data_IF_411126606873
#
_entry.id   IF_411126606873
#
_cell.length_a   1.000
_cell.length_b   1.000
_cell.length_c   1.000
_cell.angle_alpha   90.00
_cell.angle_beta   90.00
_cell.angle_gamma   90.00
#
_symmetry.space_group_name_H-M   'P 1'
#
loop_
_entity.id
_entity.type
_entity.pdbx_description
1 polymer ?
#
# COMPACT_ATOMS: atom_id res chain seq x y z
N UNK A 1 -13.21 -12.22 -13.75
CA UNK A 1 -11.73 -11.28 -13.88
C UNK A 1 -11.25 -11.13 -14.49
N UNK A 2 -11.36 -12.64 -15.82
CA UNK A 2 -10.64 -12.48 -17.05
C UNK A 2 -11.70 -11.33 -17.99
N UNK A 3 -13.10 -10.70 -17.82
CA UNK A 3 -13.53 -10.34 -18.57
C UNK A 3 -13.29 -9.00 -18.18
N UNK A 4 -13.02 -8.42 -17.08
CA UNK A 4 -12.57 -7.06 -16.54
C UNK A 4 -10.87 -6.71 -17.22
N UNK A 5 -10.31 -7.18 -17.13
CA UNK A 5 -8.81 -6.70 -17.67
C UNK A 5 -9.06 -7.28 -18.96
N UNK A 6 -10.15 -7.78 -19.88
CA UNK A 6 -9.89 -7.91 -21.15
C UNK A 6 -8.72 -8.56 -22.05
N UNK A 7 -8.02 -9.32 -21.06
CA UNK A 7 -7.53 -10.39 -21.31
C UNK A 7 -7.08 -11.46 -20.77
N UNK A 8 -6.88 -12.44 -20.54
CA UNK A 8 -6.61 -13.88 -19.70
C UNK A 8 -5.15 -13.27 -18.58
N UNK A 9 -5.69 -13.64 -17.25
CA UNK A 9 -3.68 -13.50 -16.31
C UNK A 9 -2.63 -14.13 -17.03
N UNK A 10 -1.62 -13.58 -17.04
CA UNK A 10 -0.13 -13.62 -17.86
C UNK A 10 0.65 -14.74 -16.58
N UNK A 11 1.39 -15.59 -16.62
CA UNK A 11 2.02 -16.31 -15.61
C UNK A 11 2.40 -15.71 -14.79
N UNK A 12 2.42 -15.56 -13.53
CA UNK A 12 2.66 -15.64 -12.30
C UNK A 12 2.03 -14.20 -11.51
N UNK A 13 0.96 -13.71 -12.52
CA UNK A 13 0.12 -12.89 -12.34
C UNK A 13 -0.97 -13.39 -11.10
N UNK A 14 -1.06 -12.47 -9.69
CA UNK A 14 -1.99 -13.17 -9.03
C UNK A 14 -2.58 -12.21 -8.39
N UNK A 15 -4.36 -12.22 -8.41
CA UNK A 15 -5.30 -11.58 -7.70
C UNK A 15 -5.14 -11.16 -6.46
N UNK A 16 -5.26 -10.12 -5.80
CA UNK A 16 -5.19 -9.90 -4.24
C UNK A 16 -6.62 -8.78 -3.93
N UNK A 17 -7.15 -9.24 -2.52
CA UNK A 17 -8.17 -8.57 -2.87
C UNK A 17 -7.99 -7.02 -1.58
N UNK A 18 -8.21 -6.01 -1.70
CA UNK A 18 -7.72 -4.73 -1.15
C UNK A 18 -8.01 -4.27 0.05
N UNK A 19 -9.63 -5.38 0.51
CA UNK A 19 -9.99 -5.26 1.71
C UNK A 19 -9.97 -6.35 2.86
N UNK A 20 -9.01 -7.52 1.86
CA UNK A 20 -8.62 -8.77 2.90
C UNK A 20 -10.20 -9.55 2.92
N UNK A 21 -11.29 -9.57 2.11
CA UNK A 21 -12.59 -10.05 1.95
C UNK A 21 -12.51 -10.91 1.19
N UNK A 22 -12.28 -12.46 1.12
CA UNK A 22 -12.24 -12.98 -0.47
C UNK A 22 -13.56 -13.44 -1.00
N UNK A 23 -14.44 -13.18 -0.21
CA UNK A 23 -15.57 -12.56 -0.79
C UNK A 23 -16.24 -11.74 -1.47
N UNK A 24 -15.38 -10.54 -1.39
CA UNK A 24 -16.15 -9.03 -1.97
C UNK A 24 -15.06 -9.57 -3.91
N UNK A 25 -16.17 -9.92 -4.54
CA UNK A 25 -15.29 -10.17 -5.52
C UNK A 25 -15.85 -8.57 -6.96
N UNK A 26 -15.76 -7.40 -6.02
CA UNK A 26 -16.05 -6.12 -6.94
C UNK A 26 -14.90 -6.10 -7.93
N UNK A 27 -15.27 -5.68 -8.85
CA UNK A 27 -13.56 -5.39 -9.70
C UNK A 27 -12.83 -3.74 -9.17
N UNK A 28 -13.72 -3.67 -8.23
CA UNK A 28 -12.67 -2.08 -7.74
C UNK A 28 -12.14 -2.58 -6.11
N UNK A 29 -12.33 -3.59 -5.65
CA UNK A 29 -11.68 -4.32 -4.69
C UNK A 29 -10.55 -5.35 -5.03
N UNK A 30 -10.43 -6.16 -6.53
CA UNK A 30 -9.75 -6.34 -6.85
C UNK A 30 -8.70 -5.78 -7.58
N UNK A 31 -7.34 -6.14 -7.18
CA UNK A 31 -6.15 -5.83 -7.95
C UNK A 31 -5.14 -6.99 -8.30
N UNK A 32 -4.25 -6.52 -9.54
CA UNK A 32 -3.36 -7.75 -9.88
C UNK A 32 -1.98 -7.41 -9.86
N UNK A 33 -1.59 -8.42 -9.28
CA UNK A 33 -0.34 -8.26 -8.61
C UNK A 33 0.86 -9.12 -9.93
N UNK A 34 1.87 -8.76 -10.22
CA UNK A 34 3.06 -9.40 -11.22
C UNK A 34 3.57 -10.67 -10.63
N UNK A 35 3.80 -10.92 -9.31
CA UNK A 35 4.06 -12.57 -9.13
C UNK A 35 3.26 -12.37 -7.70
N UNK A 36 3.43 -13.68 -7.74
CA UNK A 36 3.14 -14.48 -5.98
C UNK A 36 4.25 -14.07 -5.44
N UNK A 37 5.59 -13.76 -5.34
CA UNK A 37 6.19 -13.26 -3.96
C UNK A 37 6.05 -11.76 -4.32
N UNK A 38 5.50 -10.57 -5.09
CA UNK A 38 5.32 -9.45 -4.94
C UNK A 38 3.79 -9.47 -4.47
N UNK A 39 3.14 -10.22 -4.26
CA UNK A 39 1.84 -10.41 -3.07
C UNK A 39 2.45 -10.37 -1.86
N UNK A 40 3.26 -11.59 -1.70
CA UNK A 40 3.89 -12.21 0.05
C UNK A 40 4.44 -10.88 0.39
N UNK A 41 5.21 -9.91 -0.36
CA UNK A 41 5.87 -8.59 0.03
C UNK A 41 4.59 -7.78 0.84
N UNK A 42 3.74 -7.02 -0.37
CA UNK A 42 2.28 -6.78 0.30
C UNK A 42 1.73 -6.49 0.96
N UNK A 43 1.26 -8.21 1.28
CA UNK A 43 1.03 -8.83 2.45
C UNK A 43 1.47 -8.58 4.24
N UNK A 44 2.60 -8.97 3.99
CA UNK A 44 3.94 -8.39 5.00
C UNK A 44 3.45 -6.75 5.59
N UNK A 45 3.72 -6.19 4.67
CA UNK A 45 3.53 -4.73 4.82
C UNK A 45 1.95 -4.44 5.30
N UNK A 46 1.20 -4.67 5.04
CA UNK A 46 -0.38 -4.51 5.34
C UNK A 46 -0.59 -5.52 6.93
N UNK A 47 0.19 -6.27 7.14
CA UNK A 47 0.25 -7.06 8.38
C UNK A 47 0.71 -6.65 9.30
N UNK A 48 1.88 -5.50 9.21
CA UNK A 48 2.39 -4.65 9.81
C UNK A 48 2.11 -3.28 9.92
N UNK A 49 1.17 -2.80 9.33
CA UNK A 49 0.44 -1.58 9.44
C UNK A 49 -0.69 -1.96 10.37
N UNK A 50 -1.42 -3.15 10.03
CA UNK A 50 -2.81 -3.50 10.95
C UNK A 50 -1.92 -4.16 12.63
N UNK A 51 -0.90 -4.06 12.79
CA UNK A 51 -0.08 -4.28 13.94
C UNK A 51 0.30 -2.23 14.46
N UNK A 52 -0.32 -1.28 13.79
CA UNK A 52 0.47 -0.19 14.45
C UNK A 52 1.85 -0.10 13.87
N UNK A 53 2.75 -0.83 12.74
CA UNK A 53 3.61 -0.45 12.41
C UNK A 53 3.80 -0.20 10.65
N UNK A 54 3.38 1.23 10.19
CA UNK A 54 3.61 1.44 8.98
C UNK A 54 4.89 1.53 8.10
N UNK A 55 4.98 0.83 7.46
CA UNK A 55 5.90 0.81 6.52
C UNK A 55 6.24 2.62 6.31
N UNK A 56 7.87 2.83 6.36
CA UNK A 56 8.35 4.65 6.64
C UNK A 56 8.33 4.86 5.40
N UNK A 57 7.97 4.46 4.50
CA UNK A 57 8.08 5.21 2.57
C UNK A 57 7.37 4.43 1.91
N UNK A 58 6.03 4.26 2.32
CA UNK A 58 4.67 3.39 1.64
C UNK A 58 4.91 3.43 -0.26
N UNK A 59 5.02 5.05 -0.58
CA UNK A 59 5.51 4.98 -2.09
C UNK A 59 6.51 4.93 -2.91
N UNK A 60 7.49 4.02 -2.18
CA UNK A 60 8.17 3.08 -2.97
C UNK A 60 7.64 1.77 -2.71
N UNK A 61 6.48 1.03 -1.95
CA UNK A 61 5.94 0.32 -2.49
C UNK A 61 4.43 0.43 -3.13
N UNK A 62 4.35 1.03 -4.55
CA UNK A 62 3.39 1.26 -5.01
C UNK A 62 2.36 0.28 -4.91
N UNK A 63 2.51 -1.19 -4.84
CA UNK A 63 1.10 -2.30 -4.05
C UNK A 63 0.72 -2.01 -3.07
N UNK A 64 1.62 -1.78 -1.78
CA UNK A 64 1.01 -1.63 -0.70
C UNK A 64 0.65 -0.18 -0.77
N UNK A 65 1.06 1.05 -1.29
CA UNK A 65 0.59 2.35 -1.21
C UNK A 65 -1.07 2.18 -1.78
N UNK A 66 -1.27 1.66 -3.07
CA UNK A 66 -2.79 1.79 -3.42
C UNK A 66 -3.33 0.61 -2.34
N UNK A 67 -3.36 -0.21 -1.15
CA UNK A 67 -4.07 -1.12 -0.42
C UNK A 67 -4.17 -0.32 0.93
N UNK A 68 -3.29 0.00 0.67
CA UNK A 68 -3.25 1.02 2.36
C UNK A 68 -3.99 2.37 2.52
N UNK A 69 -3.92 3.20 1.11
CA UNK A 69 -4.83 3.97 0.80
C UNK A 69 -6.56 4.00 0.97
N UNK A 70 -6.84 2.86 0.86
CA UNK A 70 -8.54 2.46 1.39
C UNK A 70 -8.87 2.79 2.73
N UNK A 71 -7.50 2.66 3.57
CA UNK A 71 -7.56 3.16 5.01
C UNK A 71 -7.23 4.22 5.10
N UNK A 72 -8.17 5.30 6.28
CA UNK A 72 -7.73 6.83 6.43
C UNK A 72 -6.25 6.46 7.13
N UNK A 73 -4.74 7.46 6.37
CA UNK A 73 -3.76 7.78 6.65
C UNK A 73 -4.06 7.84 8.38
N UNK A 74 -3.23 7.03 9.31
CA UNK A 74 -3.19 6.88 10.59
C UNK A 74 -1.53 7.56 10.56
N UNK A 75 -2.02 9.32 10.95
CA UNK A 75 -0.96 10.07 11.18
C UNK A 75 -0.01 9.90 12.46
N UNK A 76 1.07 9.29 12.00
CA UNK A 76 1.92 8.51 13.30
C UNK A 76 2.42 9.91 13.65
N UNK A 77 2.99 9.72 15.04
CA UNK A 77 3.29 10.87 15.59
C UNK A 77 4.83 11.19 15.55
N UNK A 78 5.37 10.37 15.12
CA UNK A 78 7.26 10.03 14.60
C UNK A 78 7.68 11.10 13.97
N UNK A 79 6.71 11.70 13.22
CA UNK A 79 7.34 13.22 12.04
C UNK A 79 6.75 14.12 12.39
N UNK A 80 5.87 14.29 13.46
CA UNK A 80 5.32 15.47 13.74
C UNK A 80 6.24 16.34 14.87
N UNK A 81 6.91 15.73 15.16
CA UNK A 81 7.71 16.46 16.24
C UNK A 81 9.00 16.68 15.46
N UNK A 82 9.50 15.86 14.62
CA UNK A 82 10.45 15.93 13.77
C UNK A 82 10.54 17.23 12.89
N UNK A 83 9.79 17.50 12.29
CA UNK A 83 9.42 18.64 11.23
C UNK A 83 9.13 19.84 11.82
N UNK A 84 8.61 19.68 13.38
CA UNK A 84 8.57 21.09 13.88
C UNK A 84 9.92 21.97 14.37
N UNK A 85 10.93 20.56 14.62
CA UNK A 85 12.11 21.01 15.53
C UNK A 85 13.17 21.28 14.33
N UNK A 86 12.88 21.17 12.95
CA UNK A 86 13.79 21.73 12.44
C UNK A 86 15.00 23.06 12.44
N UNK A 87 15.76 23.83 12.42
CA UNK A 87 16.73 25.00 12.21
C UNK A 87 15.67 25.65 11.11
N UNK A 88 15.21 27.02 11.54
CA UNK A 88 15.04 28.50 11.08
C UNK A 88 16.14 29.17 9.97
N UNK A 89 16.34 28.33 9.36
CA UNK A 89 17.33 28.62 8.33
C UNK A 89 16.83 29.76 8.14
N UNK A 90 17.47 30.80 8.60
CA UNK A 90 17.55 32.55 7.98
C UNK A 90 18.12 32.34 6.59
N UNK A 91 17.39 32.61 5.89
CA UNK A 91 18.58 32.93 4.28
C UNK A 91 18.87 34.30 4.51
N UNK A 92 20.51 34.49 4.92
CA UNK A 92 20.55 36.12 4.87
C UNK A 92 21.22 36.45 3.93
N UNK A 93 20.66 37.56 2.92
CA UNK A 93 21.26 38.18 1.96
C UNK A 93 22.42 38.72 1.62
#
# INVERSE_FOLDING_TARGET
MAEYLGRPLLPGEIVHHRDGDSTNNDPSNLMVLPSQRYHAHVEYHLRCERRGMPALFPEYFPGVREVSLVREPQRGTLFEHVLLSGPSIRRQS
#
